data_IF_864608586538
#
_entry.id   IF_864608586538
#
_cell.length_a   1.000
_cell.length_b   1.000
_cell.length_c   1.000
_cell.angle_alpha   90.00
_cell.angle_beta   90.00
_cell.angle_gamma   90.00
#
_symmetry.space_group_name_H-M   'P 1'
#
loop_
_entity.id
_entity.type
_entity.pdbx_description
1 polymer ?
#
# COMPACT_ATOMS: atom_id res chain seq x y z
N UNK A 1 -19.72 -23.36 1.29
CA UNK A 1 -19.83 -25.06 0.59
C UNK A 1 -18.86 -24.69 -0.84
N UNK A 2 -17.27 -25.15 -0.39
CA UNK A 2 -16.38 -25.41 -1.30
C UNK A 2 -16.34 -25.80 -2.85
N UNK A 3 -16.82 -25.16 -3.28
CA UNK A 3 -16.96 -25.96 -5.12
C UNK A 3 -15.44 -26.71 -5.26
N UNK A 4 -14.95 -27.56 -5.31
CA UNK A 4 -14.05 -28.89 -5.75
C UNK A 4 -14.72 -28.85 -7.20
N UNK A 5 -13.56 -28.42 -8.49
CA UNK A 5 -14.28 -29.13 -9.15
C UNK A 5 -13.26 -30.38 -9.97
N UNK A 6 -14.33 -31.61 -10.12
CA UNK A 6 -14.06 -32.43 -9.92
C UNK A 6 -12.86 -32.35 -11.47
N UNK A 7 -11.94 -32.76 -11.97
CA UNK A 7 -11.37 -33.43 -12.98
C UNK A 7 -11.67 -34.54 -13.69
N UNK A 8 -12.04 -34.71 -14.78
CA UNK A 8 -11.80 -35.89 -15.69
C UNK A 8 -10.76 -36.24 -16.07
N UNK A 9 -10.51 -37.44 -15.69
CA UNK A 9 -9.82 -38.59 -15.89
C UNK A 9 -8.64 -38.47 -17.82
N UNK A 10 -8.78 -37.35 -17.70
CA UNK A 10 -7.53 -37.72 -18.74
C UNK A 10 -7.44 -35.94 -19.42
N UNK A 11 -6.60 -35.58 -18.66
CA UNK A 11 -5.95 -33.92 -18.09
C UNK A 11 -4.33 -34.01 -17.77
N UNK A 12 -3.65 -33.19 -18.48
CA UNK A 12 -1.79 -33.52 -17.93
C UNK A 12 -2.11 -32.30 -16.57
N UNK A 13 -1.05 -32.98 -15.50
CA UNK A 13 -1.04 -32.62 -14.41
C UNK A 13 -1.01 -31.22 -13.59
N UNK A 14 -2.18 -31.49 -12.17
CA UNK A 14 -1.95 -30.08 -11.60
C UNK A 14 -1.07 -29.71 -10.79
N UNK A 15 0.10 -28.84 -11.55
CA UNK A 15 1.11 -28.31 -11.03
C UNK A 15 1.83 -27.58 -11.46
N UNK A 16 1.57 -25.92 -12.21
CA UNK A 16 2.16 -24.92 -12.30
C UNK A 16 2.50 -23.79 -11.40
N UNK A 17 1.97 -24.13 -10.17
CA UNK A 17 2.16 -23.22 -8.78
C UNK A 17 3.02 -24.12 -8.07
N UNK A 18 4.46 -23.60 -7.83
CA UNK A 18 5.24 -24.14 -6.68
C UNK A 18 4.21 -23.81 -5.34
N UNK A 19 3.88 -22.95 -4.94
CA UNK A 19 3.29 -22.54 -3.66
C UNK A 19 1.68 -22.77 -3.91
N UNK A 20 0.80 -23.41 -3.11
CA UNK A 20 -0.75 -23.29 -2.81
C UNK A 20 -1.58 -22.20 -3.42
N UNK A 21 -1.83 -21.94 -4.81
CA UNK A 21 -2.78 -21.31 -5.12
C UNK A 21 -3.20 -20.35 -4.39
N UNK A 22 -3.27 -18.94 -5.00
CA UNK A 22 -4.48 -17.42 -3.68
C UNK A 22 -3.60 -16.97 -2.99
N UNK A 23 -2.79 -16.12 -2.99
CA UNK A 23 -2.72 -15.02 -2.20
C UNK A 23 -2.57 -15.12 -0.62
N UNK A 24 -1.87 -16.20 -0.26
CA UNK A 24 -1.99 -16.98 1.09
C UNK A 24 -0.18 -16.86 1.02
N UNK A 25 0.64 -17.05 0.34
CA UNK A 25 1.93 -16.90 0.18
C UNK A 25 2.49 -15.89 -0.42
N UNK A 26 3.76 -15.57 0.16
CA UNK A 26 4.55 -14.39 -0.82
C UNK A 26 5.00 -15.28 -1.92
N UNK A 27 5.48 -14.86 -3.40
CA UNK A 27 6.30 -15.59 -4.07
C UNK A 27 7.26 -15.22 -3.74
N UNK A 28 8.92 -16.42 -4.55
CA UNK A 28 9.94 -16.07 -4.21
C UNK A 28 10.59 -15.21 -4.54
N UNK A 29 9.97 -14.09 -6.09
CA UNK A 29 9.62 -13.19 -6.56
C UNK A 29 9.42 -12.32 -5.39
N UNK A 30 8.60 -12.22 -4.92
CA UNK A 30 8.15 -11.30 -4.14
C UNK A 30 8.89 -11.17 -3.15
N UNK A 31 9.53 -12.08 -2.31
CA UNK A 31 10.66 -12.30 -1.46
C UNK A 31 11.66 -11.85 -1.69
N UNK A 32 11.99 -11.75 -3.27
CA UNK A 32 13.57 -11.39 -3.41
C UNK A 32 13.48 -9.74 -3.74
N UNK A 33 12.53 -9.15 -4.03
CA UNK A 33 12.38 -7.67 -4.23
C UNK A 33 12.15 -7.09 -2.76
N UNK A 34 11.54 -7.91 -1.62
CA UNK A 34 11.48 -7.11 -0.13
C UNK A 34 13.32 -7.37 0.32
N UNK A 35 14.15 -8.48 -0.31
CA UNK A 35 15.23 -8.96 -0.01
C UNK A 35 16.13 -7.30 -0.24
N UNK A 36 15.79 -7.01 -1.81
CA UNK A 36 16.33 -5.92 -2.35
C UNK A 36 15.92 -4.70 -1.54
N UNK A 37 14.96 -4.43 -1.18
CA UNK A 37 14.40 -3.43 -0.49
C UNK A 37 15.20 -3.26 0.29
N UNK A 38 15.45 -4.14 1.30
CA UNK A 38 15.74 -4.48 2.31
C UNK A 38 17.55 -3.99 2.56
N UNK A 39 18.22 -4.50 1.51
CA UNK A 39 19.20 -4.28 0.68
C UNK A 39 19.80 -2.43 1.05
N UNK A 40 18.79 -1.94 0.06
CA UNK A 40 19.14 -0.94 -0.24
C UNK A 40 19.17 0.29 0.95
N UNK A 41 17.70 0.05 1.76
CA UNK A 41 17.68 0.66 2.87
C UNK A 41 18.82 0.66 3.62
N UNK A 42 19.32 -0.90 3.57
CA UNK A 42 21.20 -1.27 4.87
C UNK A 42 22.14 0.00 4.11
N UNK A 43 21.96 -0.19 3.12
CA UNK A 43 23.45 0.74 2.26
C UNK A 43 23.67 2.39 3.02
N UNK A 44 21.86 3.22 2.77
CA UNK A 44 21.50 4.28 2.89
C UNK A 44 21.56 4.36 4.61
N UNK A 45 20.34 3.90 5.54
CA UNK A 45 20.36 4.11 6.77
C UNK A 45 21.14 3.84 7.57
N UNK A 46 21.99 2.31 7.05
CA UNK A 46 22.86 1.74 8.60
C UNK A 46 24.30 2.07 8.06
N UNK A 47 24.44 2.05 7.00
CA UNK A 47 25.65 1.95 6.45
C UNK A 47 26.66 3.55 6.31
N UNK A 48 25.53 4.54 5.46
CA UNK A 48 25.90 5.72 5.02
C UNK A 48 25.59 6.76 6.89
N UNK A 49 24.08 6.71 6.92
CA UNK A 49 23.64 7.17 7.87
C UNK A 49 23.70 7.02 9.65
N UNK A 50 24.54 5.81 9.45
CA UNK A 50 24.85 5.02 11.27
C UNK A 50 23.31 5.57 11.51
N UNK A 51 21.93 5.26 11.32
CA UNK A 51 20.82 5.32 12.21
C UNK A 51 20.90 4.77 13.29
N UNK A 52 20.97 3.51 13.35
CA UNK A 52 21.09 2.90 14.41
C UNK A 52 22.76 2.71 15.00
N UNK A 53 23.02 2.98 15.89
CA UNK A 53 24.51 2.41 16.26
C UNK A 53 24.66 0.92 16.54
N UNK A 54 25.83 0.90 17.18
CA UNK A 54 26.31 -0.65 17.17
C UNK A 54 25.39 -1.33 18.45
N UNK A 55 25.21 -0.53 19.31
CA UNK A 55 24.26 -1.19 20.35
C UNK A 55 22.85 -0.87 20.65
N UNK A 56 22.31 -1.14 19.38
CA UNK A 56 20.61 -0.92 19.68
C UNK A 56 19.97 -1.76 19.83
N UNK A 57 18.78 -1.33 20.26
CA UNK A 57 17.84 -2.62 21.34
C UNK A 57 16.61 -2.45 20.15
N UNK A 58 15.73 -3.71 21.05
CA UNK A 58 14.34 -3.73 19.79
C UNK A 58 13.65 -2.67 20.35
N UNK A 59 14.07 -1.66 21.57
CA UNK A 59 13.03 -0.72 21.54
C UNK A 59 13.29 0.87 20.41
N UNK A 60 14.76 0.65 19.66
CA UNK A 60 14.48 1.35 18.37
C UNK A 60 14.06 0.60 17.06
N UNK A 61 13.48 -0.22 17.37
CA UNK A 61 12.93 -0.64 16.09
C UNK A 61 10.89 -1.32 16.47
N UNK A 62 10.13 -0.53 16.00
CA UNK A 62 8.60 -1.16 15.41
C UNK A 62 8.52 -1.69 14.02
N UNK A 63 8.05 -3.02 14.71
CA UNK A 63 7.48 -3.61 13.51
C UNK A 63 6.31 -3.62 13.73
N UNK A 64 5.15 -3.41 12.90
CA UNK A 64 3.72 -3.83 12.64
C UNK A 64 3.33 -4.66 10.85
N UNK A 65 2.64 -5.69 11.27
CA UNK A 65 2.38 -5.84 9.92
C UNK A 65 0.43 -6.69 10.24
N UNK A 66 -0.18 -6.55 8.79
CA UNK A 66 -0.97 -6.67 9.05
C UNK A 66 -1.04 -8.57 9.52
N UNK A 67 -2.53 -9.05 9.80
CA UNK A 67 -3.26 -10.38 10.17
C UNK A 67 -2.60 -10.82 8.51
N UNK A 68 -2.09 -11.01 7.52
CA UNK A 68 -2.00 -11.68 6.21
C UNK A 68 -0.42 -12.34 6.57
N UNK A 69 -0.35 -13.49 6.36
CA UNK A 69 1.13 -14.16 6.15
C UNK A 69 1.94 -14.07 5.07
N UNK A 70 1.68 -13.24 3.94
CA UNK A 70 2.16 -12.43 3.00
C UNK A 70 3.25 -10.80 3.35
N UNK A 71 2.00 -10.24 4.02
CA UNK A 71 2.79 -8.75 4.73
C UNK A 71 3.59 -9.29 5.74
N UNK A 72 3.07 -10.34 6.92
CA UNK A 72 4.42 -10.42 7.51
C UNK A 72 5.94 -11.34 7.02
N UNK A 73 6.13 -12.37 5.90
CA UNK A 73 7.01 -12.54 5.23
C UNK A 73 7.95 -11.56 4.68
N UNK A 74 6.98 -10.99 4.07
CA UNK A 74 7.65 -9.18 2.99
C UNK A 74 8.08 -8.76 3.95
N UNK A 75 7.95 -8.45 5.25
CA UNK A 75 8.51 -7.41 6.11
C UNK A 75 9.63 -8.23 6.98
N UNK A 76 9.78 -9.62 7.55
CA UNK A 76 10.19 -10.23 7.56
C UNK A 76 11.55 -10.28 6.64
N UNK A 77 11.36 -10.48 5.34
CA UNK A 77 12.33 -10.59 3.94
C UNK A 77 13.07 -9.03 3.99
N UNK A 78 12.70 -7.95 4.44
CA UNK A 78 13.38 -7.00 4.19
C UNK A 78 13.99 -6.85 5.34
N UNK A 79 13.23 -7.03 6.80
CA UNK A 79 14.28 -6.79 7.66
C UNK A 79 15.37 -7.72 7.58
N UNK A 80 15.42 -8.71 7.21
CA UNK A 80 16.44 -9.79 7.00
C UNK A 80 17.83 -9.43 6.38
N UNK A 81 17.36 -8.41 5.27
CA UNK A 81 18.89 -7.73 4.37
C UNK A 81 18.83 -6.46 5.28
N UNK A 82 17.87 -5.75 5.93
CA UNK A 82 18.46 -4.09 6.41
C UNK A 82 19.32 -4.68 7.94
N UNK A 83 18.47 -5.50 8.60
CA UNK A 83 19.33 -6.04 9.71
C UNK A 83 20.14 -7.68 9.91
N UNK A 84 21.24 -7.81 9.32
CA UNK A 84 21.54 -9.49 9.45
C UNK A 84 21.83 -9.90 10.73
N UNK A 85 22.48 -9.32 11.43
CA UNK A 85 23.06 -9.44 12.33
C UNK A 85 21.95 -9.52 13.61
N UNK A 86 21.11 -9.28 13.08
CA UNK A 86 20.03 -9.11 14.33
C UNK A 86 19.63 -10.74 15.11
N UNK A 87 19.69 -9.95 16.95
CA UNK A 87 18.83 -11.42 17.37
C UNK A 87 17.38 -11.30 17.07
N UNK A 88 16.99 -12.31 16.56
CA UNK A 88 15.33 -12.21 16.07
C UNK A 88 14.41 -12.48 16.80
N UNK A 89 15.00 -13.02 17.77
CA UNK A 89 13.79 -12.77 19.20
C UNK A 89 13.88 -12.06 20.21
N UNK A 90 14.38 -11.26 19.65
CA UNK A 90 14.20 -9.91 20.09
C UNK A 90 12.60 -8.58 19.54
N UNK A 91 12.64 -9.34 17.87
CA UNK A 91 11.79 -8.28 17.26
C UNK A 91 10.40 -8.97 18.09
N UNK A 92 9.48 -7.66 18.33
CA UNK A 92 8.15 -7.51 18.75
C UNK A 92 7.58 -7.34 17.37
N UNK A 93 6.36 -8.22 17.34
CA UNK A 93 6.07 -8.25 15.70
C UNK A 93 4.54 -7.42 16.21
N UNK A 94 4.11 -6.49 16.05
CA UNK A 94 2.45 -6.44 16.45
C UNK A 94 1.75 -6.68 14.78
N UNK A 95 0.45 -7.09 15.48
CA UNK A 95 0.00 -7.65 14.50
C UNK A 95 -1.28 -6.49 14.31
N UNK A 96 -1.98 -6.06 13.26
CA UNK A 96 -2.63 -5.11 12.98
C UNK A 96 -4.13 -6.00 11.61
N UNK A 97 -5.06 -5.91 13.45
CA UNK A 97 -6.47 -6.41 12.47
C UNK A 97 -6.94 -5.67 11.82
N UNK A 98 -7.06 -4.04 11.38
CA UNK A 98 -7.41 -3.32 10.21
C UNK A 98 -6.31 -3.05 9.33
N UNK A 99 -6.46 -2.92 7.78
CA UNK A 99 -5.94 -2.62 7.02
C UNK A 99 -5.57 -0.98 6.92
N UNK A 100 -6.19 -0.40 7.48
CA UNK A 100 -6.10 0.77 7.38
C UNK A 100 -4.31 1.10 8.89
N UNK A 101 -4.10 0.07 9.55
CA UNK A 101 -3.55 0.44 10.48
C UNK A 101 -3.91 1.17 11.64
N UNK A 102 -5.48 1.05 11.95
CA UNK A 102 -6.29 1.76 12.85
C UNK A 102 -5.78 0.97 14.38
N UNK A 103 -5.34 1.98 15.52
CA UNK A 103 -5.15 1.24 16.63
C UNK A 103 -6.06 2.46 17.55
N UNK A 104 -6.76 2.78 17.39
CA UNK A 104 -7.22 3.88 18.53
C UNK A 104 -8.42 5.15 17.09
N UNK A 105 -9.25 5.57 17.88
CA UNK A 105 -9.76 6.71 17.77
C UNK A 105 -10.53 6.88 15.75
N UNK A 106 -10.74 5.63 15.55
CA UNK A 106 -10.91 5.38 14.06
C UNK A 106 -12.57 5.04 13.93
N UNK A 107 -13.37 5.50 14.73
CA UNK A 107 -14.87 5.84 13.97
C UNK A 107 -15.27 7.17 13.44
N UNK A 108 -15.27 7.05 12.24
CA UNK A 108 -15.92 8.20 11.70
C UNK A 108 -16.64 8.07 10.98
N UNK A 109 -17.95 8.17 11.31
CA UNK A 109 -19.34 7.77 9.99
C UNK A 109 -19.14 9.00 9.14
N UNK A 110 -18.73 9.90 8.89
CA UNK A 110 -18.24 10.31 7.63
C UNK A 110 -16.91 9.65 6.62
N UNK A 111 -16.14 8.98 6.93
CA UNK A 111 -15.62 8.50 6.52
C UNK A 111 -16.29 7.13 5.49
N UNK A 112 -17.27 6.65 6.11
CA UNK A 112 -17.96 5.66 5.77
C UNK A 112 -18.77 6.00 4.54
N UNK A 113 -19.72 7.37 5.05
CA UNK A 113 -20.37 7.94 3.98
C UNK A 113 -19.77 8.53 2.55
N UNK A 114 -18.52 8.84 2.49
CA UNK A 114 -17.86 9.17 1.72
C UNK A 114 -17.29 7.94 0.65
N UNK A 115 -16.84 6.88 1.49
CA UNK A 115 -16.39 5.28 0.73
C UNK A 115 -17.84 4.65 0.24
N UNK A 116 -19.13 5.19 0.89
CA UNK A 116 -20.56 4.85 0.25
C UNK A 116 -20.99 5.28 -1.23
N UNK A 117 -20.27 6.76 -1.56
CA UNK A 117 -20.59 7.75 -2.17
C UNK A 117 -19.56 6.88 -3.45
N UNK A 118 -18.18 6.57 -3.11
CA UNK A 118 -17.36 6.56 -4.06
C UNK A 118 -17.40 4.82 -4.93
N UNK A 119 -18.26 4.03 -3.83
CA UNK A 119 -18.69 3.14 -4.39
C UNK A 119 -20.01 3.30 -5.27
N UNK A 120 -20.42 3.94 -4.90
CA UNK A 120 -21.92 4.52 -5.77
C UNK A 120 -21.52 4.38 -7.51
N UNK A 121 -20.41 5.32 -7.19
CA UNK A 121 -19.77 6.32 -8.57
C UNK A 121 -18.99 4.93 -9.10
N UNK A 122 -17.88 4.62 -8.78
CA UNK A 122 -17.60 3.61 -9.42
C UNK A 122 -18.11 2.25 -10.17
N UNK A 123 -19.44 2.05 -9.15
CA UNK A 123 -20.20 1.02 -9.53
C UNK A 123 -20.87 1.66 -10.81
N UNK A 124 -21.31 3.14 -10.94
CA UNK A 124 -21.89 3.49 -11.93
C UNK A 124 -21.25 3.82 -13.21
N UNK A 125 -19.82 3.52 -13.41
CA UNK A 125 -19.26 4.12 -14.34
C UNK A 125 -19.08 2.47 -14.84
N UNK A 126 -18.77 1.53 -14.16
CA UNK A 126 -18.59 0.32 -14.60
C UNK A 126 -19.90 -0.32 -15.62
N UNK A 127 -20.87 0.05 -14.98
CA UNK A 127 -22.23 -0.65 -15.64
C UNK A 127 -22.64 -0.14 -17.07
N UNK A 128 -21.98 1.51 -17.24
CA UNK A 128 -22.54 2.41 -18.44
C UNK A 128 -21.70 2.25 -19.17
N UNK A 129 -20.41 1.20 -19.18
CA UNK A 129 -19.46 0.90 -19.79
C UNK A 129 -19.72 -0.53 -20.92
N UNK A 130 -20.41 -0.40 -21.90
CA UNK A 130 -21.20 -1.39 -22.74
C UNK A 130 -20.06 -2.28 -23.33
N UNK A 131 -18.61 -1.60 -23.45
CA UNK A 131 -17.47 -2.37 -24.27
C UNK A 131 -17.49 -3.17 -23.07
N UNK A 132 -16.53 -3.05 -21.84
CA UNK A 132 -16.54 -3.47 -20.60
C UNK A 132 -17.17 -4.81 -20.55
N UNK A 133 -18.70 -4.30 -20.72
CA UNK A 133 -19.48 -5.62 -19.95
C UNK A 133 -19.19 -6.53 -21.13
N UNK A 134 -19.41 -6.15 -22.41
CA UNK A 134 -19.42 -7.55 -23.56
C UNK A 134 -17.83 -8.35 -22.63
N UNK A 135 -16.84 -7.88 -22.30
CA UNK A 135 -15.71 -8.12 -22.59
C UNK A 135 -15.77 -9.18 -20.91
N UNK A 136 -16.56 -8.58 -19.56
CA UNK A 136 -16.32 -9.74 -19.51
C UNK A 136 -17.58 -11.15 -19.56
N UNK A 137 -18.42 -10.58 -20.19
CA UNK A 137 -19.07 -11.99 -20.47
C UNK A 137 -18.87 -12.98 -21.46
N UNK A 138 -17.31 -12.19 -22.20
CA UNK A 138 -16.88 -13.23 -23.04
C UNK A 138 -15.58 -13.91 -21.94
N UNK A 139 -15.06 -13.22 -21.89
CA UNK A 139 -14.33 -13.92 -20.22
C UNK A 139 -14.95 -15.08 -19.46
N UNK A 140 -16.11 -14.48 -18.94
CA UNK A 140 -16.71 -15.73 -18.20
C UNK A 140 -17.01 -16.52 -19.60
N UNK A 141 -17.48 -16.61 -20.50
CA UNK A 141 -17.92 -17.71 -21.19
C UNK A 141 -16.55 -18.48 -21.57
N UNK A 142 -15.12 -17.91 -21.70
CA UNK A 142 -13.97 -18.91 -22.14
C UNK A 142 -13.69 -19.58 -20.75
N UNK A 143 -13.76 -18.98 -19.39
CA UNK A 143 -13.41 -19.89 -18.55
C UNK A 143 -14.78 -21.02 -17.92
N UNK A 144 -15.91 -20.45 -18.29
CA UNK A 144 -16.56 -21.50 -17.83
C UNK A 144 -17.30 -20.82 -16.57
N UNK A 145 -17.49 -20.01 -16.39
CA UNK A 145 -18.14 -19.49 -14.74
C UNK A 145 -19.34 -17.75 -15.04
N UNK A 146 -20.42 -17.68 -14.20
CA UNK A 146 -21.19 -16.93 -14.15
C UNK A 146 -19.90 -15.30 -14.00
N UNK A 147 -21.08 -14.68 -15.23
CA UNK A 147 -20.28 -13.18 -15.17
C UNK A 147 -20.18 -12.90 -14.20
N UNK A 148 -21.11 -12.33 -13.15
CA UNK A 148 -21.12 -11.93 -12.30
C UNK A 148 -20.10 -12.10 -11.05
N UNK A 149 -19.91 -13.63 -10.83
CA UNK A 149 -18.58 -14.41 -10.29
C UNK A 149 -17.54 -14.01 -10.94
N UNK A 150 -16.76 -13.53 -12.28
CA UNK A 150 -15.78 -12.85 -12.58
C UNK A 150 -15.82 -11.14 -12.42
N UNK A 151 -17.03 -10.87 -12.37
CA UNK A 151 -16.38 -9.38 -12.18
C UNK A 151 -16.48 -9.24 -10.97
N UNK A 152 -16.88 -10.54 -10.07
CA UNK A 152 -16.73 -10.09 -8.32
C UNK A 152 -14.98 -10.58 -7.64
N UNK A 153 -14.84 -11.31 -8.59
CA UNK A 153 -13.32 -11.45 -8.59
C UNK A 153 -11.91 -11.14 -9.00
N UNK A 154 -12.64 -9.82 -9.41
CA UNK A 154 -11.49 -8.51 -10.25
C UNK A 154 -10.40 -8.97 -10.57
N UNK A 155 -10.75 -9.68 -12.23
CA UNK A 155 -10.07 -10.45 -13.31
C UNK A 155 -8.52 -10.13 -13.41
N UNK A 156 -8.96 -8.55 -12.99
CA UNK A 156 -7.18 -7.73 -13.70
C UNK A 156 -6.03 -8.37 -12.33
N UNK A 157 -6.33 -8.82 -11.37
CA UNK A 157 -5.18 -9.38 -10.18
C UNK A 157 -4.78 -10.76 -10.55
N UNK A 158 -5.53 -11.71 -11.86
CA UNK A 158 -5.45 -12.45 -12.14
C UNK A 158 -4.20 -12.61 -13.21
N UNK A 159 -4.97 -11.46 -14.00
CA UNK A 159 -4.40 -10.99 -15.22
C UNK A 159 -2.86 -10.72 -15.25
N UNK A 160 -2.47 -9.80 -14.28
CA UNK A 160 -1.64 -9.19 -13.98
C UNK A 160 -0.59 -10.37 -13.97
N UNK A 161 -0.81 -11.07 -12.64
CA UNK A 161 -0.21 -12.57 -12.05
C UNK A 161 0.38 -12.92 -13.54
N UNK A 162 -0.36 -13.32 -14.19
CA UNK A 162 -0.35 -14.21 -15.53
C UNK A 162 1.00 -13.33 -16.21
N UNK A 163 0.58 -12.25 -16.43
CA UNK A 163 1.24 -10.99 -17.13
C UNK A 163 3.01 -10.90 -16.49
N UNK A 164 3.01 -10.93 -15.35
CA UNK A 164 4.27 -10.37 -14.45
C UNK A 164 5.24 -11.96 -14.25
N UNK A 165 4.85 -12.92 -14.65
CA UNK A 165 5.02 -14.26 -14.37
C UNK A 165 5.29 -15.19 -15.57
N UNK A 166 5.27 -14.03 -16.50
CA UNK A 166 5.15 -14.49 -18.52
C UNK A 166 4.50 -16.43 -18.09
N UNK A 167 3.20 -16.35 -17.45
CA UNK A 167 2.68 -17.27 -17.59
C UNK A 167 1.17 -16.82 -18.97
N UNK A 168 1.05 -17.48 -19.66
CA UNK A 168 0.17 -17.67 -20.74
C UNK A 168 -1.38 -17.47 -20.17
N UNK A 169 -1.90 -16.94 -20.50
CA UNK A 169 -3.37 -16.27 -20.25
C UNK A 169 -4.69 -18.07 -20.36
N UNK A 170 -5.36 -17.75 -19.29
CA UNK A 170 -6.10 -19.14 -19.42
C UNK A 170 -7.02 -19.51 -20.84
N UNK A 171 -6.27 -20.77 -21.30
CA UNK A 171 -7.66 -21.02 -22.24
C UNK A 171 -8.08 -22.32 -22.06
N UNK A 172 -8.79 -22.41 -23.09
CA UNK A 172 -10.47 -23.80 -22.71
C UNK A 172 -10.76 -23.86 -23.98
N UNK A 173 -11.81 -25.31 -24.25
CA UNK A 173 -12.28 -25.05 -25.41
C UNK A 173 -12.87 -24.46 -25.40
N UNK A 174 -13.53 -22.66 -25.00
CA UNK A 174 -14.33 -22.04 -25.42
C UNK A 174 -13.87 -21.00 -26.15
N UNK A 175 -12.32 -20.55 -26.32
CA UNK A 175 -11.37 -19.52 -26.89
C UNK A 175 -10.43 -19.44 -25.35
N UNK A 176 -9.81 -18.29 -25.65
CA UNK A 176 -8.65 -18.35 -24.67
C UNK A 176 -8.86 -16.42 -24.45
N UNK A 177 -8.33 -16.10 -22.88
CA UNK A 177 -7.98 -14.82 -22.53
C UNK A 177 -6.89 -14.38 -23.34
N UNK A 178 -6.83 -13.30 -23.69
CA UNK A 178 -5.65 -12.36 -24.46
C UNK A 178 -5.30 -11.12 -24.10
N UNK A 179 -4.40 -10.53 -24.47
CA UNK A 179 -4.27 -9.28 -24.45
C UNK A 179 -5.11 -8.08 -24.85
N UNK A 180 -6.25 -8.44 -25.67
CA UNK A 180 -6.97 -7.27 -25.80
C UNK A 180 -8.40 -7.40 -24.55
N UNK A 181 -8.53 -8.32 -24.15
CA UNK A 181 -9.22 -8.73 -23.07
C UNK A 181 -8.65 -7.64 -21.53
N UNK A 182 -7.41 -7.69 -21.70
CA UNK A 182 -6.51 -7.07 -20.95
C UNK A 182 -6.36 -5.85 -20.91
N UNK A 183 -6.54 -5.21 -21.96
CA UNK A 183 -6.51 -3.84 -22.44
C UNK A 183 -7.81 -3.26 -21.85
N UNK A 184 -8.81 -3.76 -22.53
CA UNK A 184 -10.47 -3.31 -22.31
C UNK A 184 -10.05 -3.16 -20.59
N UNK A 185 -10.17 -3.64 -19.63
CA UNK A 185 -9.92 -3.78 -18.25
C UNK A 185 -8.93 -2.80 -18.55
N UNK A 186 -8.02 -2.94 -18.69
CA UNK A 186 -7.20 -1.75 -17.94
C UNK A 186 -7.34 -0.36 -18.59
N UNK A 187 -7.93 0.18 -19.54
CA UNK A 187 -8.03 1.05 -20.07
C UNK A 187 -9.53 2.22 -19.34
N UNK A 188 -10.62 0.69 -18.55
CA UNK A 188 -11.39 0.93 -17.59
C UNK A 188 -11.01 1.37 -16.35
N UNK A 189 -9.97 1.12 -16.02
CA UNK A 189 -9.24 1.10 -14.56
C UNK A 189 -8.50 2.46 -14.79
N UNK A 190 -8.09 3.01 -15.79
CA UNK A 190 -7.55 4.42 -15.97
C UNK A 190 -8.39 5.27 -16.03
N UNK A 191 -9.75 5.41 -16.64
CA UNK A 191 -10.85 5.93 -16.60
C UNK A 191 -11.59 6.42 -15.46
N UNK A 192 -11.53 5.55 -14.55
CA UNK A 192 -11.76 5.18 -13.07
C UNK A 192 -10.80 6.08 -11.90
N UNK A 193 -9.74 5.81 -12.45
CA UNK A 193 -8.79 6.61 -11.72
C UNK A 193 -8.79 8.26 -11.56
N UNK A 194 -9.03 8.56 -13.48
CA UNK A 194 -9.34 9.70 -13.65
C UNK A 194 -10.38 10.77 -13.10
N UNK A 195 -11.87 9.84 -13.07
CA UNK A 195 -12.85 10.10 -12.68
C UNK A 195 -12.69 10.34 -10.99
N UNK A 196 -12.38 9.70 -10.21
CA UNK A 196 -11.60 8.93 -8.72
C UNK A 196 -10.44 10.45 -8.08
N UNK A 197 -10.07 11.43 -9.03
CA UNK A 197 -9.10 12.13 -9.06
C UNK A 197 -9.85 13.90 -9.07
N UNK A 198 -11.01 13.28 -10.03
CA UNK A 198 -11.86 14.64 -10.43
C UNK A 198 -12.62 15.08 -9.01
N UNK A 199 -13.73 13.99 -8.75
CA UNK A 199 -14.40 13.91 -7.92
C UNK A 199 -14.23 13.81 -6.28
N UNK A 200 -13.00 13.46 -6.01
CA UNK A 200 -12.22 13.62 -4.65
C UNK A 200 -13.29 13.04 -3.72
N UNK A 201 -14.06 12.08 -3.71
CA UNK A 201 -15.04 11.32 -2.83
C UNK A 201 -13.95 10.19 -2.49
N UNK A 202 -12.83 9.74 -2.95
CA UNK A 202 -11.80 8.94 -2.42
C UNK A 202 -11.06 10.00 -1.47
N UNK A 203 -10.81 11.18 -1.87
CA UNK A 203 -9.42 11.84 -1.47
C UNK A 203 -10.36 11.65 0.14
N UNK A 204 -11.45 12.45 0.09
CA UNK A 204 -12.19 12.55 1.21
C UNK A 204 -12.25 11.25 2.73
N UNK A 205 -12.75 10.30 1.81
CA UNK A 205 -12.59 9.14 2.21
C UNK A 205 -11.09 9.04 3.04
N UNK A 206 -10.08 9.19 1.86
CA UNK A 206 -8.28 8.62 2.54
C UNK A 206 -7.89 9.60 3.67
N UNK A 207 -8.11 10.73 3.21
CA UNK A 207 -7.82 11.74 4.48
C UNK A 207 -8.05 11.23 6.08
N UNK A 208 -9.71 11.03 6.35
CA UNK A 208 -10.47 10.33 7.46
C UNK A 208 -10.02 9.11 7.21
N UNK A 209 -10.00 8.23 6.71
CA UNK A 209 -9.48 6.69 7.08
C UNK A 209 -7.81 6.36 7.75
N UNK A 210 -6.81 7.95 7.08
CA UNK A 210 -5.63 7.36 7.27
C UNK A 210 -4.99 8.15 8.26
N UNK A 211 -6.16 9.65 8.79
CA UNK A 211 -5.36 10.15 10.01
C UNK A 211 -4.94 9.39 10.74
N UNK A 212 -5.26 8.63 11.86
CA UNK A 212 -5.03 7.76 12.77
C UNK A 212 -3.24 7.35 12.58
N UNK A 213 -2.95 6.73 11.06
CA UNK A 213 -1.86 6.53 10.84
C UNK A 213 -1.02 7.51 10.67
N UNK A 214 -1.39 8.48 10.27
CA UNK A 214 -0.68 9.96 9.76
C UNK A 214 -0.39 10.32 11.35
N UNK A 215 -0.99 10.94 11.67
CA UNK A 215 -0.69 11.29 13.66
C UNK A 215 -0.08 10.84 14.16
N UNK A 216 0.01 9.61 14.46
CA UNK A 216 0.80 8.22 15.00
C UNK A 216 2.04 8.07 14.23
N UNK A 217 1.95 8.79 13.30
CA UNK A 217 3.37 8.82 12.35
C UNK A 217 4.34 10.31 12.58
N UNK A 218 3.17 11.56 12.70
CA UNK A 218 3.91 12.65 13.33
C UNK A 218 4.28 12.61 14.41
N UNK A 219 3.53 12.05 15.61
CA UNK A 219 3.57 11.85 16.91
C UNK A 219 5.15 11.25 17.49
N UNK A 220 5.30 10.32 16.46
CA UNK A 220 6.67 9.69 16.81
C UNK A 220 7.83 10.60 16.05
N UNK A 221 7.43 10.98 15.16
CA UNK A 221 8.69 11.98 14.45
C UNK A 221 8.88 13.72 15.95
N UNK A 222 7.86 13.93 15.86
CA UNK A 222 8.01 15.19 17.43
C UNK A 222 9.01 14.21 18.24
N UNK A 223 8.02 13.22 19.09
CA UNK A 223 8.42 12.87 20.16
C UNK A 223 10.09 12.53 20.50
N UNK A 224 10.64 12.14 18.43
CA UNK A 224 12.19 12.13 18.67
C UNK A 224 12.75 13.66 18.04
N UNK A 225 12.43 14.41 17.55
CA UNK A 225 12.71 15.99 17.38
C UNK A 225 12.83 16.30 18.86
N UNK A 226 12.23 16.29 19.54
CA UNK A 226 11.77 16.39 21.57
C UNK A 226 13.02 16.09 22.12
N UNK A 227 14.25 15.04 21.10
CA UNK A 227 15.35 13.91 21.38
C UNK A 227 15.13 13.03 22.57
N UNK A 228 13.38 12.18 22.28
CA UNK A 228 13.38 11.05 22.82
C UNK A 228 13.84 9.77 21.48
N UNK A 229 14.94 9.03 21.72
CA UNK A 229 15.56 8.42 21.45
C UNK A 229 14.50 6.88 20.95
N UNK A 230 13.27 6.52 21.22
CA UNK A 230 12.89 5.91 20.92
C UNK A 230 12.01 5.15 19.55
N UNK A 231 12.11 4.17 19.22
CA UNK A 231 11.61 3.40 17.63
C UNK A 231 11.82 4.59 16.60
N UNK A 232 13.36 4.31 16.51
CA UNK A 232 14.50 5.27 15.39
C UNK A 232 14.24 4.45 13.65
N UNK A 233 13.92 3.21 13.94
CA UNK A 233 13.10 2.50 12.53
C UNK A 233 12.15 2.30 12.72
N UNK A 234 10.77 2.41 11.93
CA UNK A 234 9.12 2.05 11.81
C UNK A 234 9.00 1.37 11.02
N UNK A 235 8.79 -0.33 10.77
CA UNK A 235 8.34 -0.85 9.76
C UNK A 235 6.95 -0.94 10.08
N UNK A 236 6.15 -0.44 8.77
CA UNK A 236 4.85 -0.86 9.02
C UNK A 236 4.81 -1.89 7.35
N UNK A 237 4.03 -3.15 7.58
CA UNK A 237 3.73 -4.55 6.02
C UNK A 237 2.51 -4.74 5.80
N UNK A 238 2.15 -4.15 4.97
CA UNK A 238 0.77 -3.54 4.67
C UNK A 238 0.05 -3.82 3.07
N UNK A 239 -1.01 -3.32 2.59
CA UNK A 239 -1.58 -3.63 1.20
C UNK A 239 -1.40 -2.38 0.45
N UNK A 240 -2.45 -2.59 -0.85
CA UNK A 240 -2.54 -1.40 -1.80
C UNK A 240 -3.77 -0.54 -1.04
N UNK A 241 -4.12 -1.13 -0.48
CA UNK A 241 -5.79 -0.82 0.50
C UNK A 241 -5.31 0.20 1.28
N UNK A 242 -4.12 -0.05 1.94
CA UNK A 242 -3.33 1.06 3.27
C UNK A 242 -2.67 2.00 2.31
N UNK A 243 -1.72 1.65 0.99
CA UNK A 243 -1.31 2.60 0.47
C UNK A 243 -1.89 3.70 -0.65
N UNK A 244 -2.62 3.28 -1.18
CA UNK A 244 -3.65 4.17 -2.00
C UNK A 244 -4.32 5.09 -0.67
N UNK A 245 -4.71 4.86 0.19
CA UNK A 245 -5.43 5.93 -0.14
C UNK A 245 -4.61 6.93 1.21
N UNK A 246 -3.24 6.52 1.43
CA UNK A 246 -1.74 7.49 2.04
C UNK A 246 -1.84 8.31 0.99
N UNK A 247 -0.89 8.13 -0.06
CA UNK A 247 -0.72 8.50 -0.94
C UNK A 247 -1.60 9.52 -1.39
N UNK A 248 -3.26 9.13 -1.93
CA UNK A 248 -4.08 9.87 -1.71
C UNK A 248 -4.16 11.43 -0.77
N UNK A 249 -4.45 10.79 0.73
CA UNK A 249 -4.41 11.60 1.52
C UNK A 249 -3.05 12.87 1.75
N UNK A 250 -1.74 12.37 1.15
CA UNK A 250 -0.67 12.95 1.00
C UNK A 250 -1.01 14.02 -0.07
N UNK A 251 -2.16 13.89 -1.09
CA UNK A 251 -1.87 14.43 -2.36
C UNK A 251 -1.10 14.00 -3.29
N UNK A 252 -0.42 12.61 -3.65
CA UNK A 252 0.85 12.55 -4.27
C UNK A 252 -0.25 11.63 -5.35
N UNK A 253 -0.53 12.26 -6.24
CA UNK A 253 -1.69 11.93 -7.36
C UNK A 253 -1.09 10.97 -8.71
N UNK A 254 0.70 11.34 -8.45
CA UNK A 254 1.19 10.78 -9.67
C UNK A 254 1.87 9.34 -9.60
N UNK A 255 1.55 8.57 -8.31
CA UNK A 255 1.88 7.52 -7.68
C UNK A 255 1.09 6.35 -8.61
N UNK A 256 0.09 6.52 -8.86
CA UNK A 256 -0.56 5.60 -9.80
C UNK A 256 -1.05 4.61 -8.74
N UNK A 257 -1.63 3.31 -9.31
CA UNK A 257 -1.70 1.84 -8.34
C UNK A 257 -0.49 1.99 -7.97
N UNK A 258 -0.27 1.35 -6.42
CA UNK A 258 1.20 0.93 -6.18
C UNK A 258 1.48 -0.76 -6.50
N UNK A 259 2.68 -0.26 -6.86
CA UNK A 259 3.07 -1.55 -7.30
C UNK A 259 3.66 -2.69 -6.20
N UNK A 260 3.74 -3.81 -6.47
CA UNK A 260 4.65 -5.19 -5.59
C UNK A 260 5.63 -4.50 -5.10
N UNK A 261 5.77 -4.72 -3.88
CA UNK A 261 7.09 -4.36 -3.43
C UNK A 261 7.12 -2.52 -3.03
N UNK A 262 6.59 -1.59 -3.45
CA UNK A 262 5.93 -0.35 -3.28
C UNK A 262 6.70 0.06 -2.17
N UNK A 263 7.11 1.25 -1.91
CA UNK A 263 7.64 1.86 -0.55
C UNK A 263 7.29 3.86 -0.52
N UNK A 264 6.77 3.71 0.75
CA UNK A 264 6.65 5.24 0.93
C UNK A 264 7.44 5.96 2.13
N UNK A 265 8.83 6.19 2.22
CA UNK A 265 9.63 6.60 3.37
C UNK A 265 9.11 8.03 3.64
N UNK A 266 8.53 8.02 5.08
CA UNK A 266 8.89 9.42 5.73
C UNK A 266 10.33 9.41 6.65
N UNK A 267 10.94 10.89 6.43
CA UNK A 267 12.10 10.49 6.89
C UNK A 267 12.18 12.04 7.81
N UNK A 268 13.01 12.19 8.99
CA UNK A 268 13.18 13.24 9.99
C UNK A 268 14.77 13.38 9.52
N UNK A 269 14.98 14.97 9.38
CA UNK A 269 16.29 15.04 9.43
C UNK A 269 16.45 16.44 10.55
N UNK A 270 18.03 16.55 10.90
CA UNK A 270 17.93 17.62 11.72
C UNK A 270 18.90 18.45 11.01
N UNK A 271 19.15 19.96 11.21
CA UNK A 271 19.93 20.83 11.00
C UNK A 271 21.17 20.42 11.30
N UNK A 272 22.48 20.43 11.08
CA UNK A 272 23.58 20.13 11.99
C UNK A 272 24.34 21.44 12.32
N UNK A 273 24.51 22.46 12.12
CA UNK A 273 24.45 23.52 12.40
C UNK A 273 23.36 24.68 13.36
N UNK A 274 21.92 23.67 13.20
CA UNK A 274 21.10 24.52 13.67
C UNK A 274 20.08 22.90 14.60
N UNK A 275 20.58 22.01 15.51
CA UNK A 275 20.32 21.09 16.18
C UNK A 275 18.24 21.61 16.87
N UNK A 276 17.97 22.30 16.51
CA UNK A 276 16.52 22.58 16.97
C UNK A 276 15.36 22.70 15.97
N UNK A 277 16.44 22.92 15.08
CA UNK A 277 15.58 22.44 13.12
C UNK A 277 15.48 21.40 12.77
N UNK A 278 14.43 20.72 12.19
CA UNK A 278 14.29 19.48 12.13
C UNK A 278 13.54 19.55 9.96
N UNK A 279 13.52 18.56 9.61
CA UNK A 279 13.17 18.68 7.83
C UNK A 279 12.27 17.58 8.16
N UNK A 280 11.28 17.58 7.14
CA UNK A 280 10.56 16.38 7.05
C UNK A 280 10.73 15.76 5.67
N UNK A 281 11.37 14.85 4.73
CA UNK A 281 12.00 14.29 3.81
C UNK A 281 10.39 12.77 3.05
N UNK A 282 9.92 13.03 2.01
CA UNK A 282 8.62 12.24 1.96
C UNK A 282 9.79 11.42 0.60
N UNK A 283 9.50 10.37 0.32
CA UNK A 283 10.29 9.40 -0.47
C UNK A 283 9.26 8.40 -0.81
N UNK A 284 8.58 8.20 -2.70
CA UNK A 284 8.07 6.85 -3.05
C UNK A 284 8.73 6.13 -3.91
N UNK A 285 9.18 5.21 -3.58
CA UNK A 285 9.96 4.20 -4.25
C UNK A 285 11.16 4.86 -4.63
N UNK A 286 11.49 5.96 -3.99
CA UNK A 286 13.18 6.66 -3.95
C UNK A 286 13.20 7.68 -4.49
N UNK A 287 12.19 8.57 -4.94
CA UNK A 287 11.85 9.40 -5.58
C UNK A 287 11.17 10.46 -4.50
N UNK A 288 11.95 11.73 -3.89
CA UNK A 288 11.55 12.69 -3.28
C UNK A 288 10.03 13.21 -3.98
N UNK A 289 9.18 12.73 -3.20
CA UNK A 289 7.87 13.31 -3.61
C UNK A 289 7.58 14.56 -2.22
N UNK A 290 7.97 14.96 -1.96
CA UNK A 290 8.22 16.02 -0.24
C UNK A 290 7.02 17.13 -0.80
N UNK A 291 7.67 17.91 -1.72
CA UNK A 291 6.94 18.80 -2.74
C UNK A 291 5.77 18.49 -3.52
N UNK A 292 5.32 17.66 -3.59
CA UNK A 292 4.45 16.82 -4.29
C UNK A 292 3.00 17.03 -3.32
N UNK A 293 3.07 16.59 -2.56
CA UNK A 293 2.11 16.69 -0.91
C UNK A 293 1.35 17.98 -0.92
N UNK A 294 -0.10 17.84 -0.81
CA UNK A 294 -0.43 19.13 -0.42
C UNK A 294 0.07 20.11 0.57
N UNK A 295 0.28 19.63 1.46
CA UNK A 295 1.33 21.02 2.51
C UNK A 295 2.06 21.09 2.34
N UNK A 296 3.05 20.45 1.51
CA UNK A 296 4.59 21.01 1.03
C UNK A 296 4.61 22.11 -0.49
N UNK A 297 3.63 21.47 -1.10
CA UNK A 297 3.97 22.07 -2.71
C UNK A 297 3.60 23.86 -2.42
N UNK A 298 2.82 24.48 -1.32
CA UNK A 298 3.40 25.61 -1.53
C UNK A 298 4.40 26.80 -1.26
N UNK A 299 5.16 25.28 -0.92
CA UNK A 299 6.78 25.67 -0.15
C UNK A 299 7.83 25.82 -1.45
N UNK A 300 7.48 24.92 -2.31
CA UNK A 300 8.49 25.13 -2.99
C UNK A 300 8.37 26.25 -4.65
N UNK A 301 7.73 27.17 -3.88
CA UNK A 301 7.07 28.80 -4.54
C UNK A 301 7.78 29.83 -3.99
N UNK A 302 9.18 29.61 -3.39
CA UNK A 302 9.39 31.23 -2.95
C UNK A 302 9.14 32.19 -1.80
N UNK A 303 7.87 31.92 -0.60
CA UNK A 303 7.38 32.06 -0.03
C UNK A 303 7.48 32.44 1.64
N UNK A 304 7.90 33.11 1.99
CA UNK A 304 7.75 33.99 3.41
C UNK A 304 6.61 34.15 4.36
N UNK A 305 5.37 32.81 3.74
CA UNK A 305 4.21 32.86 4.95
C UNK A 305 4.84 32.45 5.89
N UNK A 306 3.80 32.57 6.86
CA UNK A 306 3.88 32.09 8.18
C UNK A 306 2.66 30.90 9.06
N UNK A 307 3.15 29.99 9.14
CA UNK A 307 2.17 28.32 9.44
C UNK A 307 1.33 28.78 10.72
N UNK A 308 -0.01 28.07 10.13
CA UNK A 308 -0.74 28.09 10.96
C UNK A 308 -0.44 26.29 11.95
N UNK A 309 -1.22 25.83 13.10
CA UNK A 309 -1.11 25.06 13.86
C UNK A 309 -0.66 23.50 13.65
N UNK A 310 -0.62 22.97 12.64
CA UNK A 310 -0.63 21.31 12.00
C UNK A 310 0.43 21.60 11.08
N UNK A 311 0.83 23.08 10.63
CA UNK A 311 2.01 23.03 9.88
C UNK A 311 3.57 23.17 10.30
N UNK A 312 3.81 23.39 11.53
CA UNK A 312 4.66 23.78 11.71
C UNK A 312 6.20 22.47 11.82
N UNK A 313 5.84 21.50 11.64
CA UNK A 313 6.59 20.42 11.56
C UNK A 313 6.52 19.39 10.24
N UNK A 314 5.75 19.85 9.36
CA UNK A 314 5.42 19.13 8.40
C UNK A 314 6.33 19.76 6.77
N UNK A 315 6.57 20.96 7.03
CA UNK A 315 7.34 21.88 5.67
C UNK A 315 8.39 22.61 6.41
N UNK A 316 9.19 21.99 7.50
CA UNK A 316 10.57 23.32 7.69
C UNK A 316 11.00 23.36 6.50
N UNK A 317 11.27 24.71 5.21
CA UNK A 317 11.36 24.12 3.93
C UNK A 317 13.12 24.10 4.17
N UNK A 318 13.80 23.23 3.66
CA UNK A 318 15.47 22.94 3.45
C UNK A 318 15.29 23.44 1.78
N UNK A 319 15.51 24.70 1.13
CA UNK A 319 15.71 25.05 -0.06
C UNK A 319 16.39 24.02 -0.56
N UNK A 320 16.26 23.47 -2.04
CA UNK A 320 17.11 22.12 -2.52
C UNK A 320 17.93 23.34 -3.52
N UNK A 321 19.08 23.64 -2.81
CA UNK A 321 20.53 23.90 -3.97
C UNK A 321 21.33 24.46 -3.18
N UNK A 322 21.55 24.44 -1.39
CA UNK A 322 22.04 25.40 -0.70
C UNK A 322 22.78 24.65 0.62
N UNK A 323 22.82 23.34 0.58
CA UNK A 323 23.35 21.97 1.80
C UNK A 323 23.65 21.22 0.78
N UNK A 324 24.71 20.85 0.42
CA UNK A 324 25.82 19.89 0.29
C UNK A 324 25.20 18.59 1.20
N UNK A 325 25.33 17.37 0.70
CA UNK A 325 24.69 15.92 1.57
C UNK A 325 25.88 16.28 2.72
N UNK A 326 27.20 16.67 2.90
CA UNK A 326 28.01 16.71 3.87
C UNK A 326 28.00 17.80 4.56
N UNK A 327 27.18 18.41 4.93
CA UNK A 327 26.43 19.64 5.54
C UNK A 327 25.29 18.93 6.53
N UNK A 328 24.22 18.16 6.22
CA UNK A 328 23.46 17.32 7.08
C UNK A 328 23.78 16.38 8.34
N UNK A 329 23.75 17.11 9.45
CA UNK A 329 24.29 16.32 11.04
C UNK A 329 23.09 15.38 11.25
N UNK A 330 23.58 14.17 11.54
CA UNK A 330 22.40 13.11 12.10
C UNK A 330 21.62 13.69 12.90
N UNK A 331 20.57 13.44 12.41
CA UNK A 331 19.19 12.69 13.33
C UNK A 331 18.29 11.63 12.67
N UNK A 332 17.91 10.68 13.10
CA UNK A 332 16.63 10.19 13.00
C UNK A 332 15.52 9.97 11.82
N UNK A 333 16.27 8.82 11.09
CA UNK A 333 15.10 8.18 10.22
C UNK A 333 13.81 7.62 10.33
N UNK A 334 12.75 7.76 10.29
CA UNK A 334 11.25 6.79 10.39
C UNK A 334 10.87 6.33 9.21
N UNK A 335 12.08 5.33 8.67
CA UNK A 335 11.25 4.64 7.50
C UNK A 335 9.71 4.05 7.99
N UNK A 336 8.71 4.64 7.22
CA UNK A 336 7.27 3.96 7.25
C UNK A 336 8.20 2.84 5.49
N UNK A 337 7.10 2.10 5.66
CA UNK A 337 7.03 1.47 4.49
C UNK A 337 5.54 0.52 4.68
N UNK A 338 5.02 0.36 3.28
CA UNK A 338 3.82 -0.27 2.93
C UNK A 338 3.85 -0.77 2.03
N UNK A 339 4.15 -2.34 2.18
CA UNK A 339 4.43 -3.44 1.53
C UNK A 339 2.86 -3.54 1.04
N UNK A 340 2.95 -4.52 -0.12
CA UNK A 340 1.77 -5.03 -1.34
C UNK A 340 2.23 -6.70 -1.72
N UNK A 341 0.97 -7.15 -1.45
CA UNK A 341 0.74 -7.99 -2.33
C UNK A 341 -0.98 -8.44 -2.07
N UNK A 342 -1.37 -8.87 -3.36
CA UNK A 342 -2.73 -9.23 -3.61
C UNK A 342 -3.53 -8.98 -3.03
N UNK A 343 -4.68 -8.49 -3.31
CA UNK A 343 -6.55 -8.84 -3.25
C UNK A 343 -6.57 -10.20 -2.83
N UNK A 344 -6.82 -10.83 -1.32
CA UNK A 344 -7.62 -11.49 -0.95
C UNK A 344 -8.95 -11.16 -1.15
N UNK A 345 -9.86 -11.19 -2.09
CA UNK A 345 -11.30 -11.46 -1.47
C UNK A 345 -11.98 -10.26 -0.29
N UNK A 346 -11.81 -9.12 -0.32
CA UNK A 346 -12.64 -8.37 0.67
C UNK A 346 -13.30 -7.10 -0.23
N UNK A 347 -13.84 -7.59 -1.56
CA UNK A 347 -14.89 -6.77 -2.08
C UNK A 347 -16.24 -7.77 -2.04
N UNK A 348 -17.31 -7.13 -1.11
CA UNK A 348 -18.70 -7.94 -0.93
C UNK A 348 -18.87 -8.75 -0.12
N UNK A 349 -19.19 -8.82 1.69
CA UNK A 349 -19.83 -9.13 1.96
C UNK A 349 -20.70 -7.88 2.74
N UNK A 350 -21.76 -6.60 2.96
CA UNK A 350 -22.25 -6.39 3.35
C UNK A 350 -23.30 -5.59 3.34
N UNK A 351 -24.33 -6.80 2.11
CA UNK A 351 -25.71 -6.25 2.08
C UNK A 351 -26.31 -7.60 1.27
N UNK A 352 -27.70 -7.67 1.58
CA UNK A 352 -28.84 -8.85 1.53
C UNK A 352 -27.90 -10.17 2.34
N UNK A 353 -29.07 -10.29 3.43
CA UNK A 353 -30.17 -11.10 3.90
C UNK A 353 -30.82 -10.67 5.28
N UNK A 354 -31.32 -9.78 4.78
CA UNK A 354 -32.97 -10.06 5.82
C UNK A 354 -34.20 -9.71 5.10
N UNK A 355 -34.72 -10.14 4.38
CA UNK A 355 -36.00 -10.30 3.61
C UNK A 355 -36.32 -11.52 3.43
N UNK A 356 -37.07 -12.48 4.55
CA UNK A 356 -37.85 -13.45 4.50
C UNK A 356 -37.87 -14.57 5.91
N UNK A 357 -38.32 -13.54 6.97
CA UNK A 357 -38.71 -14.41 7.87
C UNK A 357 -40.15 -14.27 7.61
N UNK A 358 -40.87 -15.49 7.24
CA UNK A 358 -42.25 -15.98 6.87
C UNK A 358 -42.41 -17.65 7.57
N UNK A 359 -43.05 -17.59 8.81
CA UNK A 359 -43.86 -18.67 9.06
C UNK A 359 -43.05 -20.26 9.30
N UNK A 360 -42.66 -20.57 10.43
CA UNK A 360 -43.02 -21.35 11.19
C UNK A 360 -43.20 -21.96 12.66
N UNK A 361 -44.75 -21.33 13.07
CA UNK A 361 -45.21 -21.56 13.82
C UNK A 361 -46.39 -21.05 13.10
#
# INVERSE_FOLDING_TARGET
MSVTIQTHKNSPEPSQWPLPSAGFFESLLGVVQHLHNGQLLREIYIKKHKLLSSDWTAKHLYLETTGKSRTLQSGLALLYTFLPDFDWKKINIKHQWSTIFCSGSCDCPMRNHYLEEEQRRQYSLRVKNSHLERTYVDMAKIVGIPTRQLRASNPIDSMLCHFCHNVSFPCTKNGCIDIEHFKVIKTHQLEDERERQEKKLYFWYALLAIHPLLNQTVNRMQRIAEGKKEELFVLYSAHDVTLSPVLSALGITEARFPRFAARLVFELWQDGKKPREHFIRILYNGFDVTFQTLFCREHNMHSSKPMSALHPLLCPGAPERSVPEDHLGKSVCLCFFLLLGVMGTTAGFTLLLSLHRKSLL
#
